data_IF_902296581146
#
_entry.id   IF_902296581146
#
_cell.length_a   1.000
_cell.length_b   1.000
_cell.length_c   1.000
_cell.angle_alpha   90.00
_cell.angle_beta   90.00
_cell.angle_gamma   90.00
#
_symmetry.space_group_name_H-M   'P 1'
#
loop_
_entity.id
_entity.type
_entity.pdbx_description
1 polymer ?
#
# COMPACT_ATOMS: atom_id res chain seq x y z
N UNK A 1 3.36 -2.51 -15.93
CA UNK A 1 3.38 -3.24 -14.86
C UNK A 1 1.53 -2.08 -14.94
N UNK A 2 0.65 -2.28 -13.46
CA UNK A 2 -0.56 -1.89 -13.42
C UNK A 2 -0.67 -1.11 -11.96
N UNK A 3 -0.95 -0.15 -11.88
CA UNK A 3 -0.92 0.63 -10.28
C UNK A 3 -2.42 -0.49 -9.43
N UNK A 4 -1.87 -0.78 -8.36
CA UNK A 4 -2.96 -1.28 -7.61
C UNK A 4 -4.00 -0.28 -6.59
N UNK A 5 -4.75 -0.15 -5.81
CA UNK A 5 -5.54 0.88 -5.02
C UNK A 5 -5.02 0.15 -3.92
N UNK A 6 -4.23 1.38 -2.89
CA UNK A 6 -3.77 0.67 -1.47
C UNK A 6 -5.10 1.49 -0.57
N UNK A 7 -5.95 0.12 0.20
CA UNK A 7 -6.51 0.44 1.29
C UNK A 7 -6.97 0.73 2.25
N UNK A 8 -5.64 0.64 3.14
CA UNK A 8 -5.03 1.41 4.48
C UNK A 8 -3.64 1.35 4.74
N UNK A 9 -3.04 1.73 5.71
CA UNK A 9 -1.79 1.83 6.18
C UNK A 9 -1.70 1.44 7.42
N UNK A 10 -0.63 1.69 7.83
CA UNK A 10 -0.16 1.26 9.14
C UNK A 10 1.06 2.07 9.52
N UNK A 11 1.36 2.81 10.55
CA UNK A 11 2.85 3.61 10.19
C UNK A 11 3.92 3.41 12.21
N UNK A 12 5.09 3.00 12.00
CA UNK A 12 5.58 2.80 13.33
C UNK A 12 7.29 3.35 12.70
N UNK A 13 7.19 4.66 13.45
CA UNK A 13 8.21 6.05 12.87
C UNK A 13 8.36 5.76 11.51
N UNK A 14 9.80 4.99 11.21
CA UNK A 14 9.53 5.52 9.80
C UNK A 14 9.77 4.47 8.79
N UNK A 15 8.76 3.34 9.56
CA UNK A 15 7.91 2.28 8.83
C UNK A 15 6.71 2.31 8.24
N UNK A 16 6.54 2.78 6.98
CA UNK A 16 5.31 2.75 6.96
C UNK A 16 4.54 1.18 5.97
N UNK A 17 3.80 0.34 6.85
CA UNK A 17 3.18 -0.45 5.94
C UNK A 17 2.09 -0.60 5.54
N UNK A 18 1.85 -0.60 3.74
CA UNK A 18 0.30 -0.29 3.45
C UNK A 18 -0.16 -2.01 3.21
N UNK A 19 -1.57 -1.85 2.81
CA UNK A 19 -2.34 -2.85 2.94
C UNK A 19 -3.44 -2.73 1.22
N UNK A 20 -3.32 -3.39 0.72
CA UNK A 20 -3.82 -3.75 -0.87
C UNK A 20 -4.56 -5.19 -1.04
N UNK A 21 -5.75 -5.26 -1.61
CA UNK A 21 -6.28 -6.66 -2.84
C UNK A 21 -5.61 -6.69 -3.61
N UNK A 22 -4.85 -7.97 -4.35
CA UNK A 22 -4.45 -8.38 -5.29
C UNK A 22 -4.58 -9.50 -6.10
N UNK A 23 -4.73 -9.75 -7.25
CA UNK A 23 -4.23 -11.37 -7.83
C UNK A 23 -3.11 -12.38 -7.20
N UNK A 24 -3.30 -13.05 -6.77
CA UNK A 24 -2.56 -14.41 -6.47
C UNK A 24 -0.92 -14.45 -7.33
N UNK A 25 -1.40 -14.08 -8.59
CA UNK A 25 -0.34 -14.81 -9.33
C UNK A 25 0.63 -13.38 -10.21
N UNK A 26 0.49 -12.58 -9.24
CA UNK A 26 1.21 -11.41 -9.74
C UNK A 26 2.59 -11.00 -8.50
N UNK A 27 3.80 -9.90 -8.77
CA UNK A 27 4.73 -9.76 -8.02
C UNK A 27 3.75 -7.90 -7.96
N UNK A 28 3.88 -7.99 -6.77
CA UNK A 28 4.11 -6.42 -6.14
C UNK A 28 4.87 -5.76 -5.37
N UNK A 29 5.20 -4.43 -6.00
CA UNK A 29 6.65 -3.40 -5.42
C UNK A 29 5.64 -2.06 -4.90
N UNK A 30 5.82 -1.91 -3.50
CA UNK A 30 5.72 -1.00 -2.90
C UNK A 30 6.72 0.01 -3.15
N UNK A 31 6.54 1.76 -3.38
CA UNK A 31 7.30 2.53 -2.96
C UNK A 31 5.95 3.93 -2.35
N UNK A 32 7.11 4.68 -1.92
CA UNK A 32 6.96 5.76 -1.26
C UNK A 32 7.56 7.24 -1.78
N UNK A 33 7.01 8.24 -1.64
CA UNK A 33 7.46 9.30 -1.91
C UNK A 33 7.35 11.01 -0.99
N UNK A 34 7.94 11.01 -0.41
CA UNK A 34 7.99 11.93 0.98
C UNK A 34 7.97 13.21 0.44
N UNK A 35 7.39 14.14 0.98
CA UNK A 35 7.38 15.82 0.91
C UNK A 35 6.76 15.91 2.17
N UNK A 36 6.84 17.72 2.67
CA UNK A 36 6.96 18.00 4.05
C UNK A 36 4.99 18.10 4.53
N UNK A 37 4.23 17.29 3.62
CA UNK A 37 3.05 17.73 4.41
C UNK A 37 2.00 15.96 3.91
N UNK A 38 3.18 15.52 2.89
CA UNK A 38 2.35 14.21 2.91
C UNK A 38 3.42 12.93 1.75
N UNK A 39 2.47 11.74 2.14
CA UNK A 39 3.50 10.42 1.95
C UNK A 39 2.60 9.83 0.82
N UNK A 40 2.93 10.19 -0.64
CA UNK A 40 2.22 9.53 -1.46
C UNK A 40 2.87 7.93 -1.43
N UNK A 41 1.80 6.98 -1.52
CA UNK A 41 2.27 5.72 -1.45
C UNK A 41 1.65 5.05 -3.30
N UNK A 42 2.74 4.05 -3.61
CA UNK A 42 2.36 3.34 -4.77
C UNK A 42 2.77 2.00 -5.09
N UNK A 43 1.63 1.56 -5.51
CA UNK A 43 1.77 0.01 -5.18
C UNK A 43 1.67 -0.50 -6.54
N UNK A 44 2.62 -1.34 -7.42
CA UNK A 44 2.71 -1.69 -8.68
C UNK A 44 2.31 -2.96 -8.39
N UNK A 45 1.77 -3.60 -9.68
CA UNK A 45 2.00 -4.78 -10.42
C UNK A 45 2.49 -5.95 -11.18
N UNK A 46 3.06 -6.79 -11.45
CA UNK A 46 3.30 -7.28 -12.50
C UNK A 46 3.09 -9.30 -12.14
N UNK A 47 2.19 -9.39 -13.62
CA UNK A 47 1.82 -10.49 -13.70
C UNK A 47 2.51 -11.35 -14.54
N UNK A 48 2.26 -12.89 -13.66
CA UNK A 48 3.25 -14.05 -13.57
C UNK A 48 2.68 -14.25 -14.99
N UNK A 49 3.81 -15.21 -15.50
CA UNK A 49 3.29 -16.09 -16.97
C UNK A 49 2.66 -17.24 -16.36
N UNK A 50 1.66 -17.64 -17.26
CA UNK A 50 1.09 -18.94 -16.92
C UNK A 50 -0.28 -19.02 -16.92
N UNK A 51 -0.77 -20.47 -16.33
CA UNK A 51 -2.34 -20.20 -16.43
C UNK A 51 -2.35 -20.12 -14.57
N UNK A 52 -3.71 -18.81 -14.77
CA UNK A 52 -3.53 -18.18 -13.30
C UNK A 52 -5.42 -18.20 -13.03
N UNK A 53 -5.13 -18.71 -11.64
CA UNK A 53 -6.86 -18.83 -11.05
C UNK A 53 -7.46 -17.36 -10.99
N UNK A 54 -8.40 -16.94 -10.95
CA UNK A 54 -9.29 -15.87 -10.72
C UNK A 54 -9.18 -15.64 -9.06
N UNK A 55 -8.44 -15.79 -8.37
CA UNK A 55 -7.96 -15.07 -6.75
C UNK A 55 -7.70 -14.33 -6.44
N UNK A 56 -8.49 -13.07 -5.48
CA UNK A 56 -7.95 -12.17 -4.77
C UNK A 56 -7.56 -12.62 -3.70
N UNK A 57 -6.67 -11.82 -2.69
CA UNK A 57 -5.39 -12.27 -1.54
C UNK A 57 -5.59 -10.21 -1.11
N UNK A 58 -5.69 -10.27 -0.14
CA UNK A 58 -5.31 -8.57 0.86
C UNK A 58 -3.36 -9.36 1.28
N UNK A 59 -2.62 -8.01 0.57
CA UNK A 59 -1.50 -8.67 0.89
C UNK A 59 -0.77 -6.99 1.79
N UNK A 60 0.08 -7.49 2.46
CA UNK A 60 0.89 -6.40 3.51
C UNK A 60 2.65 -5.72 2.39
N UNK A 61 2.31 -4.92 2.45
CA UNK A 61 4.00 -4.44 1.75
C UNK A 61 4.33 -3.02 2.75
N UNK A 62 5.97 -3.07 3.77
CA UNK A 62 6.27 -2.62 4.33
C UNK A 62 7.32 -1.29 3.60
N UNK A 63 7.50 -0.48 3.50
CA UNK A 63 8.87 0.61 2.71
C UNK A 63 8.81 1.48 3.62
N UNK A 64 10.34 1.92 3.88
CA UNK A 64 11.19 2.01 5.02
C UNK A 64 10.78 3.99 4.35
N UNK A 65 10.70 4.71 5.36
CA UNK A 65 10.93 6.61 5.07
C UNK A 65 12.13 6.99 5.94
N UNK A 66 12.40 8.07 4.84
CA UNK A 66 13.39 8.92 5.17
C UNK A 66 13.78 8.88 6.62
N UNK A 67 12.35 9.86 7.14
CA UNK A 67 12.02 10.50 8.21
C UNK A 67 10.51 10.13 8.65
N UNK A 68 10.33 10.10 10.09
CA UNK A 68 9.11 9.40 10.78
C UNK A 68 8.04 9.96 9.92
N UNK A 69 6.81 8.84 10.03
CA UNK A 69 5.09 9.62 9.34
C UNK A 69 4.93 10.78 10.11
N UNK A 70 4.81 10.73 11.25
CA UNK A 70 4.09 11.78 12.05
C UNK A 70 2.89 12.13 12.05
N UNK A 71 2.47 13.52 11.54
CA UNK A 71 1.41 13.73 10.86
C UNK A 71 1.08 14.18 9.84
N UNK A 72 2.23 13.81 9.03
CA UNK A 72 2.05 13.68 7.43
C UNK A 72 0.62 12.85 7.36
N UNK A 73 -0.10 13.56 6.04
CA UNK A 73 -0.88 12.87 5.29
C UNK A 73 -0.62 11.65 4.22
N UNK A 74 -1.14 10.44 4.42
CA UNK A 74 -0.70 8.77 3.15
C UNK A 74 -1.60 9.12 2.33
N UNK A 75 -1.54 9.41 1.03
CA UNK A 75 -2.09 9.88 -0.16
C UNK A 75 -1.76 8.26 -1.01
N UNK A 76 -2.83 8.24 -2.25
CA UNK A 76 -2.75 7.24 -3.24
C UNK A 76 -2.19 7.91 -4.01
N UNK A 77 -1.67 6.60 -5.21
CA UNK A 77 -1.11 7.34 -6.39
C UNK A 77 -2.00 8.51 -7.35
N UNK A 78 -3.15 8.34 -6.91
CA UNK A 78 -4.80 9.12 -7.28
C UNK A 78 -4.10 10.68 -6.60
N UNK A 79 -4.06 10.57 -5.40
CA UNK A 79 -3.90 11.68 -4.34
C UNK A 79 -4.91 11.61 -3.10
N UNK A 80 -5.72 10.41 -3.45
CA UNK A 80 -6.96 10.36 -2.54
C UNK A 80 -6.07 10.12 -0.82
N UNK A 81 -6.71 10.20 -0.33
CA UNK A 81 -6.24 9.88 1.37
C UNK A 81 -6.31 8.47 1.39
N UNK A 82 -5.57 7.95 2.06
CA UNK A 82 -5.36 6.05 2.37
C UNK A 82 -5.56 6.50 4.15
N UNK A 83 -6.64 6.16 4.51
CA UNK A 83 -7.10 5.33 5.79
C UNK A 83 -5.86 4.92 6.95
N UNK A 84 -5.63 5.61 7.99
CA UNK A 84 -4.76 4.31 8.78
C UNK A 84 -5.82 3.17 9.41
N UNK A 85 -5.31 2.30 9.09
CA UNK A 85 -5.77 0.83 9.61
C UNK A 85 -5.55 0.84 11.18
N UNK A 86 -6.24 1.50 11.55
CA UNK A 86 -6.54 1.23 13.00
C UNK A 86 -7.94 0.60 13.89
N UNK A 87 -8.30 0.08 12.35
CA UNK A 87 -9.70 -0.81 12.84
C UNK A 87 -10.27 -1.81 11.70
N UNK A 88 -9.69 -2.98 10.89
CA UNK A 88 -9.69 -3.73 10.29
C UNK A 88 -11.37 -3.76 10.55
N UNK A 89 -12.73 -3.83 9.34
CA UNK A 89 -13.90 -4.90 9.78
C UNK A 89 -13.79 -6.21 10.25
N UNK A 90 -12.73 -6.74 9.64
CA UNK A 90 -12.71 -8.16 10.02
C UNK A 90 -11.75 -7.80 11.66
N UNK A 91 -12.25 -7.01 11.73
CA UNK A 91 -11.59 -7.59 13.76
C UNK A 91 -12.58 -7.57 14.94
N UNK A 92 -13.72 -7.39 14.38
CA UNK A 92 -14.98 -7.61 15.10
C UNK A 92 -15.73 -9.02 14.99
#
# INVERSE_FOLDING_TARGET
ERGVTVTGYRAEGRKLTVRFLGGVCAEYRAAARESADRVTVTVTEKRRPGNCIAIGKEYARTVSLDAPLADRAVVGADGDRVPEAEQSPLSR
#
